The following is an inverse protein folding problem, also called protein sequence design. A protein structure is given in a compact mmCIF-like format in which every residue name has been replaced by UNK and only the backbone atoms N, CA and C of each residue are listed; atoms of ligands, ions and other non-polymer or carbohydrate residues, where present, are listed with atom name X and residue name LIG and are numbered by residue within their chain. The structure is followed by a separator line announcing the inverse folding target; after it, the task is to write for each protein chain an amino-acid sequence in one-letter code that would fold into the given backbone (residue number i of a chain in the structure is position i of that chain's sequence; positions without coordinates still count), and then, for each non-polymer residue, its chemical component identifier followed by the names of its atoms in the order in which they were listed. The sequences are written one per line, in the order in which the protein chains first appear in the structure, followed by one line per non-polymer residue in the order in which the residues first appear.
data_IF_602930896011
#
_entry.id   IF_602930896011
#
_cell.length_a   1.000
_cell.length_b   1.000
_cell.length_c   1.000
_cell.angle_alpha   90.00
_cell.angle_beta   90.00
_cell.angle_gamma   90.00
#
_symmetry.space_group_name_H-M   'P 1'
#
loop_
_entity.id
_entity.type
_entity.pdbx_description
1 polymer ?
#
# COMPACT_ATOMS: atom_id res chain seq x y z
N UNK A 1 -65.19 2.86 2.81
CA UNK A 1 -66.29 3.57 2.72
C UNK A 1 -66.90 4.42 3.05
N UNK A 2 -66.08 5.64 2.75
CA UNK A 2 -67.42 6.94 2.43
C UNK A 2 -68.00 7.68 3.26
N UNK A 3 -67.88 8.96 3.69
CA UNK A 3 -67.52 9.87 2.93
C UNK A 3 -67.99 11.48 3.71
N UNK A 4 -67.36 12.26 3.58
CA UNK A 4 -67.47 13.75 3.46
C UNK A 4 -69.01 14.09 4.51
N UNK A 5 -69.07 15.95 4.79
CA UNK A 5 -69.09 16.79 4.24
C UNK A 5 -68.94 17.96 5.21
N UNK A 6 -68.24 19.02 5.00
CA UNK A 6 -68.74 20.46 4.83
C UNK A 6 -69.30 20.86 5.68
N UNK A 7 -69.34 22.55 6.01
CA UNK A 7 -68.31 23.26 5.28
C UNK A 7 -68.58 24.88 7.07
N UNK A 8 -67.70 25.55 6.94
CA UNK A 8 -67.95 27.28 7.52
C UNK A 8 -67.30 27.96 7.30
N UNK A 9 -67.33 28.64 6.08
CA UNK A 9 -67.10 29.76 5.03
C UNK A 9 -66.78 31.12 5.80
N UNK A 10 -65.48 31.62 6.05
CA UNK A 10 -65.70 33.39 6.38
C UNK A 10 -64.49 33.71 6.17
N UNK A 11 -64.49 34.65 4.77
CA UNK A 11 -64.48 35.89 4.37
C UNK A 11 -62.80 36.38 4.62
N UNK A 12 -62.52 36.67 3.35
CA UNK A 12 -61.61 37.79 2.54
C UNK A 12 -61.02 38.81 4.12
N UNK A 13 -59.44 39.27 3.99
CA UNK A 13 -59.13 40.66 3.83
C UNK A 13 -57.78 40.04 2.73
N UNK A 14 -57.97 40.65 1.87
CA UNK A 14 -56.83 41.39 1.14
C UNK A 14 -55.63 41.91 1.59
N UNK A 15 -54.41 41.66 2.03
CA UNK A 15 -53.34 43.05 1.85
C UNK A 15 -52.18 41.99 1.37
N UNK A 16 -51.28 43.39 -0.16
CA UNK A 16 -50.20 42.30 -0.52
C UNK A 16 -49.20 43.23 -0.16
N UNK A 17 -48.10 42.16 0.40
CA UNK A 17 -46.66 43.09 0.75
C UNK A 17 -45.50 42.08 0.62
N UNK A 18 -44.77 42.96 -0.17
CA UNK A 18 -43.40 42.20 -0.58
C UNK A 18 -42.62 41.57 -0.38
N UNK A 19 -41.93 40.39 -0.93
CA UNK A 19 -40.55 39.52 -0.70
C UNK A 19 -39.77 40.17 0.41
N UNK A 20 -39.04 39.64 1.22
CA UNK A 20 -37.53 40.14 2.35
C UNK A 20 -37.04 38.33 2.68
N UNK A 21 -35.91 38.25 1.29
CA UNK A 21 -34.73 37.27 2.20
C UNK A 21 -34.21 37.44 3.05
N UNK A 22 -34.13 36.77 4.29
CA UNK A 22 -32.70 36.00 4.64
C UNK A 22 -32.86 35.17 5.91
N UNK A 23 -32.89 33.92 5.46
CA UNK A 23 -32.44 32.76 6.32
C UNK A 23 -31.37 32.72 7.29
N UNK A 24 -30.83 32.20 8.37
CA UNK A 24 -29.89 31.65 8.87
C UNK A 24 -29.34 32.31 10.43
N UNK A 25 -29.16 31.94 11.38
CA UNK A 25 -28.62 32.52 12.24
C UNK A 25 -28.94 31.57 14.00
N UNK A 26 -29.51 30.99 14.48
CA UNK A 26 -28.69 30.03 15.77
C UNK A 26 -28.88 28.65 15.39
N UNK A 27 -27.92 28.35 15.87
CA UNK A 27 -27.21 26.95 16.19
C UNK A 27 -25.43 26.73 16.94
N UNK A 28 -25.27 27.21 18.27
CA UNK A 28 -24.19 27.28 18.90
C UNK A 28 -24.36 25.69 18.93
N UNK A 29 -22.71 25.19 18.55
CA UNK A 29 -22.76 23.73 19.48
C UNK A 29 -20.67 23.72 18.99
N UNK A 30 -20.24 23.30 20.44
CA UNK A 30 -19.03 22.38 21.17
C UNK A 30 -17.75 22.78 20.47
N UNK A 31 -16.28 22.98 20.94
CA UNK A 31 -15.40 23.01 20.40
C UNK A 31 -14.97 21.38 20.62
N UNK A 32 -14.42 20.51 19.50
CA UNK A 32 -13.83 19.37 20.27
C UNK A 32 -13.21 18.59 18.61
N UNK A 33 -11.92 19.03 17.85
CA UNK A 33 -11.97 17.84 17.02
C UNK A 33 -9.88 17.83 17.50
N UNK A 34 -9.35 17.53 18.54
CA UNK A 34 -7.87 17.27 18.04
C UNK A 34 -7.75 16.46 16.59
N UNK A 35 -6.96 16.53 16.21
CA UNK A 35 -6.26 15.95 15.06
C UNK A 35 -6.04 13.98 15.45
N UNK A 36 -6.72 13.26 15.77
CA UNK A 36 -6.49 12.04 15.40
C UNK A 36 -5.20 11.88 14.99
N UNK A 37 -4.26 11.70 15.66
CA UNK A 37 -3.03 10.42 15.01
C UNK A 37 -3.65 9.18 14.76
N UNK A 38 -4.22 9.07 13.20
CA UNK A 38 -3.90 8.75 12.57
C UNK A 38 -2.35 7.95 12.40
N UNK A 39 -1.85 6.79 11.82
CA UNK A 39 -0.92 6.31 11.70
C UNK A 39 -0.38 7.74 10.50
N UNK A 40 0.64 8.00 11.14
CA UNK A 40 1.22 9.27 9.79
C UNK A 40 1.35 8.57 8.26
N UNK A 41 1.26 9.36 7.65
CA UNK A 41 1.05 8.99 5.76
C UNK A 41 2.59 8.33 5.83
N UNK A 42 2.76 7.15 5.31
CA UNK A 42 4.35 6.57 5.34
C UNK A 42 4.86 8.00 5.18
N UNK A 43 6.06 7.99 5.58
CA UNK A 43 6.68 9.34 5.71
C UNK A 43 7.39 9.12 4.21
N UNK A 44 6.96 10.07 3.03
CA UNK A 44 7.65 9.92 1.57
C UNK A 44 8.03 8.96 1.44
N UNK A 45 8.20 7.20 1.33
CA UNK A 45 9.37 6.66 0.91
C UNK A 45 10.29 6.94 0.20
N UNK A 46 11.80 7.51 0.20
CA UNK A 46 12.58 7.80 -1.22
C UNK A 46 12.35 6.29 -2.27
N UNK A 47 12.25 6.90 -2.97
CA UNK A 47 12.46 6.13 -4.32
C UNK A 47 13.88 6.04 -4.81
N UNK A 48 14.07 4.70 -5.04
CA UNK A 48 15.57 4.60 -5.51
C UNK A 48 15.54 3.65 -6.37
N UNK A 49 16.55 3.39 -7.07
CA UNK A 49 17.10 2.74 -8.17
C UNK A 49 17.69 1.93 -8.70
N UNK A 50 17.56 0.52 -8.69
CA UNK A 50 18.58 -0.75 -8.87
C UNK A 50 19.92 -0.16 -10.17
N UNK A 51 21.21 0.31 -9.49
CA UNK A 51 21.98 1.06 -10.81
C UNK A 51 22.52 0.07 -11.61
N UNK A 52 21.93 0.78 -13.11
CA UNK A 52 22.43 -0.18 -13.95
C UNK A 52 21.16 -1.53 -14.47
N UNK A 53 20.41 -1.81 -13.64
CA UNK A 53 19.50 -2.21 -13.72
C UNK A 53 17.96 -1.62 -13.78
N UNK A 54 18.00 -1.24 -13.74
CA UNK A 54 16.44 -0.38 -13.51
C UNK A 54 15.89 -1.26 -12.36
N UNK A 55 14.43 -0.92 -12.04
CA UNK A 55 13.70 -0.99 -11.16
C UNK A 55 13.68 0.11 -9.81
N UNK A 56 12.39 0.27 -9.74
CA UNK A 56 12.05 1.33 -8.28
C UNK A 56 12.05 0.53 -7.13
N UNK A 57 13.08 0.85 -6.59
CA UNK A 57 12.55 0.22 -4.73
C UNK A 57 12.25 1.43 -3.47
N UNK A 58 11.83 0.72 -2.61
CA UNK A 58 11.73 1.95 -1.44
C UNK A 58 13.21 1.90 -1.31
N UNK A 59 13.97 3.36 -1.14
CA UNK A 59 14.87 3.18 -0.11
C UNK A 59 15.24 2.63 0.68
N UNK A 60 14.42 2.90 1.85
CA UNK A 60 14.59 2.23 2.89
C UNK A 60 14.79 0.71 3.44
N UNK A 61 14.26 0.72 2.48
CA UNK A 61 14.37 -1.13 2.45
C UNK A 61 15.65 -1.67 1.85
N UNK A 62 16.17 -1.01 1.17
CA UNK A 62 17.43 -1.18 0.53
C UNK A 62 17.55 -2.55 -0.62
N UNK A 63 18.38 -2.75 -0.94
CA UNK A 63 19.11 -3.55 -1.77
C UNK A 63 19.94 -4.98 -1.65
N UNK A 64 19.22 -6.26 -1.48
CA UNK A 64 19.51 -7.33 -0.65
C UNK A 64 20.42 -8.22 -1.99
N UNK A 65 21.93 -8.53 -1.91
CA UNK A 65 22.42 -9.39 -3.29
C UNK A 65 22.54 -10.63 -2.42
N UNK A 66 22.26 -11.47 -3.63
CA UNK A 66 22.96 -13.21 -3.26
C UNK A 66 24.09 -12.61 -4.35
N UNK A 67 24.62 -13.82 -4.06
CA UNK A 67 26.03 -14.14 -4.92
C UNK A 67 26.07 -15.64 -4.81
N UNK A 68 25.90 -16.59 -6.16
CA UNK A 68 26.02 -17.75 -6.27
C UNK A 68 27.55 -18.16 -6.03
N UNK A 69 27.21 -19.76 -6.10
CA UNK A 69 29.09 -20.18 -6.10
C UNK A 69 29.79 -20.05 -7.34
N UNK A 70 28.70 -20.14 -8.71
CA UNK A 70 29.43 -19.96 -9.84
C UNK A 70 29.86 -18.43 -9.99
N UNK A 71 29.96 -17.75 -9.34
CA UNK A 71 29.69 -15.63 -9.30
C UNK A 71 28.74 -15.18 -10.33
N UNK A 72 27.57 -15.75 -10.20
CA UNK A 72 26.45 -15.13 -11.09
C UNK A 72 25.55 -14.44 -9.71
N UNK A 73 25.10 -13.44 -9.84
CA UNK A 73 24.22 -13.05 -9.01
C UNK A 73 22.63 -12.92 -8.62
N UNK A 74 22.18 -12.56 -7.58
CA UNK A 74 20.44 -12.66 -7.93
C UNK A 74 20.26 -11.08 -6.77
N UNK A 75 19.67 -10.29 -7.49
CA UNK A 75 19.05 -9.16 -6.23
C UNK A 75 17.65 -9.12 -6.18
N UNK A 76 17.41 -8.72 -4.94
CA UNK A 76 16.03 -8.10 -4.52
C UNK A 76 15.86 -7.43 -3.61
N UNK A 77 14.85 -6.72 -4.08
CA UNK A 77 13.74 -5.43 -3.84
C UNK A 77 12.90 -5.61 -3.30
N UNK A 78 12.50 -4.61 -2.36
CA UNK A 78 11.20 -4.59 -2.17
C UNK A 78 10.71 -3.03 -3.21
N UNK A 79 9.55 -3.65 -4.13
CA UNK A 79 9.21 -2.27 -4.90
C UNK A 79 8.15 -1.26 -4.30
N UNK A 80 7.96 -0.53 -5.18
CA UNK A 80 7.05 0.92 -4.74
C UNK A 80 5.23 0.26 -4.39
N UNK A 81 5.20 -1.00 -4.78
CA UNK A 81 3.74 -2.03 -4.35
C UNK A 81 4.38 -2.61 -3.76
N UNK A 82 4.77 -2.35 -2.62
CA UNK A 82 5.36 -3.25 -1.34
C UNK A 82 5.38 -5.29 -1.62
N UNK A 83 5.66 -5.32 -2.94
CA UNK A 83 5.70 -6.61 -3.15
C UNK A 83 7.66 -7.04 -3.18
N UNK A 84 8.02 -8.19 -3.07
CA UNK A 84 9.28 -8.17 -3.23
C UNK A 84 9.70 -8.64 -4.78
N UNK A 85 10.71 -7.68 -5.28
CA UNK A 85 11.17 -8.26 -6.43
C UNK A 85 12.92 -8.72 -6.56
N UNK A 86 12.56 -9.47 -7.63
CA UNK A 86 14.01 -10.17 -7.91
C UNK A 86 14.47 -10.36 -9.62
N UNK A 87 15.52 -10.14 -9.36
CA UNK A 87 16.88 -10.28 -11.12
C UNK A 87 17.84 -10.82 -10.93
N UNK A 88 18.50 -11.82 -11.29
CA UNK A 88 19.38 -12.72 -11.78
C UNK A 88 20.12 -13.03 -12.86
N UNK A 89 21.74 -12.88 -12.57
CA UNK A 89 22.49 -12.93 -13.90
C UNK A 89 22.50 -13.83 -14.28
N UNK A 90 23.04 -14.31 -15.68
CA UNK A 90 23.38 -15.37 -16.18
C UNK A 90 25.12 -15.59 -16.33
N UNK A 91 25.49 -16.62 -16.71
CA UNK A 91 27.26 -16.81 -16.54
C UNK A 91 27.99 -16.15 -17.99
N UNK A 92 26.84 -15.48 -18.62
CA UNK A 92 27.28 -15.20 -19.75
C UNK A 92 27.33 -13.38 -19.33
N UNK A 93 26.64 -13.10 -18.11
CA UNK A 93 26.99 -11.55 -18.04
C UNK A 93 25.53 -10.90 -18.15
N UNK A 94 24.49 -11.67 -19.08
CA UNK A 94 23.13 -11.05 -18.65
C UNK A 94 22.65 -11.26 -17.76
N UNK A 95 21.40 -10.21 -17.92
CA UNK A 95 20.30 -9.96 -16.43
C UNK A 95 18.78 -10.71 -17.19
N UNK A 96 18.46 -11.58 -16.45
CA UNK A 96 16.74 -11.94 -16.45
C UNK A 96 15.94 -10.44 -16.51
N UNK A 97 14.68 -10.46 -16.76
CA UNK A 97 13.34 -9.60 -15.92
C UNK A 97 13.51 -9.46 -15.02
N UNK A 98 12.97 -8.32 -14.16
CA UNK A 98 12.36 -8.50 -13.19
C UNK A 98 11.30 -9.32 -12.12
N UNK A 99 11.10 -10.16 -11.44
CA UNK A 99 9.83 -10.73 -11.45
C UNK A 99 9.57 -11.13 -10.06
N UNK A 100 8.69 -10.44 -9.92
CA UNK A 100 7.54 -10.74 -8.95
C UNK A 100 7.42 -11.84 -8.01
N UNK A 101 8.25 -11.94 -6.41
CA UNK A 101 7.65 -12.61 -5.54
C UNK A 101 6.48 -12.45 -4.97
N UNK A 102 5.83 -11.23 -5.15
CA UNK A 102 4.49 -11.01 -4.13
C UNK A 102 4.66 -11.02 -2.88
N UNK A 103 3.81 -10.78 -1.80
CA UNK A 103 3.77 -10.26 -0.86
C UNK A 103 3.51 -8.86 -0.43
N UNK A 104 3.40 -8.43 0.68
CA UNK A 104 3.02 -7.46 1.46
C UNK A 104 3.61 -7.01 2.07
N UNK A 105 5.20 -6.53 2.38
CA UNK A 105 6.01 -6.55 3.39
C UNK A 105 6.40 -5.05 3.87
N UNK A 106 7.26 -4.77 4.68
CA UNK A 106 6.92 -3.58 5.77
C UNK A 106 9.07 -3.33 5.96
N UNK A 107 9.93 -4.38 5.41
CA UNK A 107 10.91 -4.21 5.30
C UNK A 107 11.56 -4.88 4.16
N UNK A 108 13.35 -4.68 4.04
CA UNK A 108 14.13 -5.05 3.29
C UNK A 108 14.14 -6.57 3.40
N UNK A 109 14.86 -6.98 2.00
CA UNK A 109 14.66 -8.73 2.35
C UNK A 109 16.24 -9.31 3.07
N UNK A 110 16.02 -9.93 3.78
CA UNK A 110 16.87 -10.77 4.37
C UNK A 110 17.81 -12.04 3.56
N UNK A 111 18.70 -12.20 3.49
CA UNK A 111 19.24 -13.59 2.61
C UNK A 111 19.77 -14.32 4.08
N UNK A 112 19.68 -15.33 4.33
CA UNK A 112 20.16 -16.68 4.74
C UNK A 112 20.93 -17.33 3.96
N UNK A 113 21.60 -17.85 4.22
CA UNK A 113 22.64 -18.56 3.54
C UNK A 113 23.24 -18.25 2.04
N UNK A 114 24.12 -16.80 1.89
CA UNK A 114 24.62 -16.39 1.03
C UNK A 114 25.60 -17.26 0.71
N UNK A 115 25.79 -17.28 -0.98
CA UNK A 115 26.89 -18.21 -1.84
C UNK A 115 26.69 -19.33 -1.51
N UNK A 116 25.31 -19.74 -1.88
CA UNK A 116 24.43 -21.18 -1.47
C UNK A 116 23.48 -21.45 -2.99
N UNK A 117 23.41 -22.55 -3.13
CA UNK A 117 22.47 -22.74 -4.23
C UNK A 117 20.69 -22.50 -3.78
N UNK A 118 20.67 -23.22 -2.34
CA UNK A 118 19.60 -22.50 -1.77
C UNK A 118 19.25 -21.53 -0.78
N UNK A 119 19.37 -20.65 -1.07
CA UNK A 119 19.56 -19.60 -0.17
C UNK A 119 17.89 -19.58 0.26
N UNK A 120 17.21 -19.07 1.99
CA UNK A 120 16.31 -18.70 2.15
C UNK A 120 16.41 -16.94 2.01
N UNK A 121 15.25 -16.41 1.94
CA UNK A 121 14.74 -14.85 1.59
C UNK A 121 13.68 -15.03 3.28
N UNK A 122 13.92 -13.49 4.02
CA UNK A 122 12.95 -13.33 5.31
C UNK A 122 12.87 -11.99 5.24
N UNK A 123 11.31 -11.76 5.24
CA UNK A 123 10.68 -10.30 4.96
C UNK A 123 10.06 -10.51 6.52
N UNK A 124 9.81 -8.96 6.78
CA UNK A 124 8.47 -8.87 7.83
C UNK A 124 7.55 -8.07 6.94
N UNK A 125 6.10 -8.78 7.39
CA UNK A 125 4.51 -8.81 6.90
C UNK A 125 4.10 -7.64 7.33
N UNK A 126 3.40 -6.90 5.92
CA UNK A 126 2.48 -5.70 7.30
C UNK A 126 1.49 -6.03 8.34
N UNK A 127 1.27 -7.70 8.98
CA UNK A 127 0.68 -7.99 9.76
C UNK A 127 1.99 -7.91 11.14
N UNK A 128 3.35 -7.43 10.47
CA UNK A 128 4.52 -7.51 11.53
C UNK A 128 5.03 -9.06 11.73
N UNK A 129 4.92 -10.43 11.31
CA UNK A 129 5.39 -11.54 11.29
C UNK A 129 6.21 -11.49 10.25
N UNK A 130 7.51 -12.41 10.17
CA UNK A 130 8.51 -12.84 9.62
C UNK A 130 7.85 -13.74 8.95
N UNK A 131 7.88 -13.78 7.32
CA UNK A 131 7.93 -14.70 6.43
C UNK A 131 8.85 -14.78 5.92
N UNK A 132 8.91 -16.10 5.15
CA UNK A 132 10.06 -16.65 4.36
C UNK A 132 9.88 -17.51 3.12
N UNK A 133 11.01 -17.67 2.07
CA UNK A 133 10.57 -18.68 0.99
C UNK A 133 12.02 -18.86 0.71
N UNK A 134 11.97 -20.09 0.10
CA UNK A 134 13.22 -20.83 -0.34
C UNK A 134 13.41 -21.05 -1.45
N UNK A 135 14.55 -20.69 -1.87
CA UNK A 135 14.87 -20.86 -3.59
C UNK A 135 15.30 -22.56 -3.65
N UNK A 136 14.65 -23.10 -4.14
CA UNK A 136 14.70 -24.66 -4.75
C UNK A 136 15.82 -24.76 -5.67
N UNK A 137 16.29 -26.01 -5.60
CA UNK A 137 17.65 -26.64 -6.22
C UNK A 137 16.99 -26.32 -7.96
N UNK A 138 15.59 -26.36 -8.24
CA UNK A 138 15.14 -25.85 -9.68
C UNK A 138 15.61 -24.19 -10.15
N UNK A 139 16.31 -23.43 -9.14
CA UNK A 139 15.92 -22.14 -8.89
C UNK A 139 14.64 -21.39 -9.02
N UNK A 140 13.39 -22.00 -8.83
CA UNK A 140 12.13 -21.51 -8.76
C UNK A 140 12.06 -21.32 -6.80
N UNK A 141 11.22 -19.96 -6.68
CA UNK A 141 11.01 -20.07 -5.33
C UNK A 141 9.50 -20.70 -4.66
N UNK A 142 9.66 -21.33 -3.30
CA UNK A 142 8.35 -21.57 -2.63
C UNK A 142 7.22 -20.35 -2.35
N UNK A 143 6.18 -20.46 -2.28
CA UNK A 143 5.02 -19.66 -1.54
C UNK A 143 5.64 -19.12 -0.62
N UNK A 144 5.28 -17.86 -0.25
CA UNK A 144 5.68 -17.23 1.56
C UNK A 144 5.04 -17.78 2.44
N UNK A 145 6.01 -18.44 3.53
CA UNK A 145 5.87 -18.98 5.04
C UNK A 145 5.83 -18.48 5.81
N UNK A 146 5.37 -18.66 6.89
CA UNK A 146 5.67 -17.59 8.44
C UNK A 146 5.66 -19.23 9.29
#
# INVERSE_FOLDING_TARGET
MALSIVRVSALAASTLALAGVALTGVASAAPASAPASGPAPAAAAGYCHVSGLGGDYICEYGEAWQTFPNGTRQVFIVGTDFAVWTRFSNTSGGWSGWQSLGGEVRSGVRIEGNNTWTPTISVVGMDGERWFRHRLSSGSWTGWQS
#
